data_IF_178250846277
#
_entry.id   IF_178250846277
#
_cell.length_a   1.000
_cell.length_b   1.000
_cell.length_c   1.000
_cell.angle_alpha   90.00
_cell.angle_beta   90.00
_cell.angle_gamma   90.00
#
_symmetry.space_group_name_H-M   'P 1'
#
loop_
_entity.id
_entity.type
_entity.pdbx_description
1 polymer ?
#
# COMPACT_ATOMS: atom_id res chain seq x y z
N UNK A 1 -29.15 -1.71 -16.52
CA UNK A 1 -27.92 -1.37 -15.77
C UNK A 1 -26.87 -1.78 -15.52
N UNK A 2 -26.30 -1.80 -15.86
CA UNK A 2 -24.97 -2.42 -15.59
C UNK A 2 -24.87 -3.49 -14.07
N UNK A 3 -24.35 -4.51 -14.08
CA UNK A 3 -24.05 -5.03 -13.10
C UNK A 3 -22.81 -4.98 -12.25
N UNK A 4 -22.94 -4.34 -11.17
CA UNK A 4 -22.01 -3.86 -10.47
C UNK A 4 -20.58 -4.51 -10.46
N UNK A 5 -20.08 -4.07 -10.76
CA UNK A 5 -18.76 -4.55 -11.03
C UNK A 5 -17.96 -4.99 -9.59
N UNK A 6 -18.47 -4.88 -8.98
CA UNK A 6 -18.84 -5.55 -7.21
C UNK A 6 -18.56 -7.13 -7.25
N UNK A 7 -19.44 -7.48 -7.69
CA UNK A 7 -20.20 -8.63 -8.25
C UNK A 7 -19.11 -9.73 -8.88
N UNK A 8 -18.66 -9.06 -9.83
CA UNK A 8 -17.43 -10.24 -10.84
C UNK A 8 -16.11 -10.30 -9.46
N UNK A 9 -15.41 -9.02 -9.02
CA UNK A 9 -15.05 -9.40 -7.76
C UNK A 9 -15.25 -10.35 -6.78
N UNK A 10 -16.75 -10.35 -6.11
CA UNK A 10 -16.56 -11.79 -5.40
C UNK A 10 -16.92 -12.89 -6.00
N UNK A 11 -17.53 -13.09 -7.22
CA UNK A 11 -16.68 -14.55 -7.64
C UNK A 11 -15.52 -15.00 -8.03
N UNK A 12 -14.87 -13.81 -8.67
CA UNK A 12 -13.51 -13.98 -8.97
C UNK A 12 -12.34 -14.56 -7.78
N UNK A 13 -13.12 -13.96 -6.27
CA UNK A 13 -12.54 -14.16 -4.75
C UNK A 13 -12.67 -15.53 -4.29
N UNK A 14 -13.87 -16.18 -5.10
CA UNK A 14 -14.24 -17.70 -4.78
C UNK A 14 -13.66 -18.59 -5.64
N UNK A 15 -13.31 -18.29 -6.77
CA UNK A 15 -12.33 -18.81 -7.16
C UNK A 15 -11.22 -19.41 -7.22
N UNK A 16 -10.02 -18.35 -6.54
CA UNK A 16 -8.75 -18.59 -6.33
C UNK A 16 -8.60 -18.57 -4.73
N UNK A 17 -9.95 -18.72 -3.96
CA UNK A 17 -9.23 -18.79 -2.76
C UNK A 17 -8.80 -17.71 -1.53
N UNK A 18 -8.22 -16.72 -2.75
CA UNK A 18 -7.15 -15.80 -1.91
C UNK A 18 -8.08 -14.27 -1.21
N UNK A 19 -7.80 -14.22 0.01
CA UNK A 19 -8.83 -13.34 0.88
C UNK A 19 -8.66 -11.57 0.23
N UNK A 20 -9.25 -11.17 -0.75
CA UNK A 20 -8.90 -9.63 -1.01
C UNK A 20 -9.13 -8.78 0.28
N UNK A 21 -8.27 -7.67 0.01
CA UNK A 21 -8.29 -7.01 0.93
C UNK A 21 -8.50 -5.21 0.26
N UNK A 22 -8.42 -4.28 0.81
CA UNK A 22 -7.98 -2.84 -0.57
C UNK A 22 -6.58 -2.78 -0.52
N UNK A 23 -5.83 -2.89 0.31
CA UNK A 23 -4.37 -2.77 0.45
C UNK A 23 -3.84 -3.25 -0.97
N UNK A 24 -4.05 -4.14 -1.23
CA UNK A 24 -3.55 -4.93 -3.27
C UNK A 24 -4.28 -3.56 -4.13
N UNK A 25 -5.52 -2.98 -4.01
CA UNK A 25 -6.04 -2.02 -4.77
C UNK A 25 -4.86 -0.75 -4.76
N UNK A 26 -4.77 -0.18 -3.43
CA UNK A 26 -4.15 1.05 -3.15
C UNK A 26 -2.41 0.59 -3.40
N UNK A 27 -2.00 -0.70 -3.35
CA UNK A 27 -0.35 -0.80 -3.95
C UNK A 27 -0.54 -0.25 -5.69
N UNK A 28 -1.39 -1.11 -6.36
CA UNK A 28 -1.27 -1.11 -7.59
C UNK A 28 -2.03 0.85 -8.24
N UNK A 29 -2.56 1.91 -7.54
CA UNK A 29 -3.02 2.94 -7.67
C UNK A 29 -1.82 3.57 -7.39
N UNK A 30 -0.81 3.32 -6.19
CA UNK A 30 0.22 3.85 -6.02
C UNK A 30 1.64 3.83 -7.22
N UNK A 31 1.48 2.17 -7.45
CA UNK A 31 2.10 1.96 -8.70
C UNK A 31 1.97 3.13 -9.85
N UNK A 32 0.71 2.85 -10.10
CA UNK A 32 -0.17 3.78 -11.44
C UNK A 32 0.06 5.78 -10.82
N UNK A 33 0.19 5.68 -9.60
CA UNK A 33 1.13 7.37 -9.32
C UNK A 33 2.23 7.51 -9.41
N UNK A 34 3.37 6.35 -9.03
CA UNK A 34 4.50 6.93 -8.78
C UNK A 34 4.89 6.69 -10.55
N UNK A 35 4.31 6.05 -11.42
CA UNK A 35 4.90 6.25 -13.17
C UNK A 35 4.44 7.24 -13.44
N UNK A 36 3.55 8.11 -13.44
CA UNK A 36 2.93 9.27 -13.87
C UNK A 36 3.92 10.73 -12.90
N UNK A 37 4.33 10.09 -11.71
CA UNK A 37 4.94 11.82 -11.26
C UNK A 37 6.61 10.66 -10.69
N UNK A 38 7.31 10.35 -11.84
CA UNK A 38 8.10 9.81 -11.19
C UNK A 38 9.64 10.43 -10.26
N UNK A 39 9.23 11.57 -9.95
CA UNK A 39 9.88 12.28 -8.57
C UNK A 39 10.22 11.49 -7.18
N UNK A 40 8.66 10.59 -7.07
CA UNK A 40 8.20 10.75 -5.93
C UNK A 40 9.10 8.90 -6.15
N UNK A 41 9.78 8.23 -6.67
CA UNK A 41 10.23 7.09 -6.95
C UNK A 41 11.96 7.50 -7.30
N UNK A 42 12.10 7.67 -6.71
CA UNK A 42 14.01 8.54 -6.57
C UNK A 42 14.50 7.84 -4.79
N UNK A 43 15.62 8.04 -5.24
CA UNK A 43 16.19 8.25 -3.78
C UNK A 43 17.45 9.37 -3.89
N UNK A 44 18.10 10.28 -2.67
CA UNK A 44 19.16 10.78 -3.14
C UNK A 44 20.10 10.26 -2.36
N UNK A 45 21.15 9.93 -3.36
CA UNK A 45 22.64 9.95 -2.91
C UNK A 45 23.28 11.24 -1.99
N UNK A 46 23.49 10.92 -1.10
CA UNK A 46 24.02 12.13 -0.43
C UNK A 46 25.73 12.76 -0.43
N UNK A 47 26.25 11.98 -0.87
CA UNK A 47 27.84 11.61 -1.25
C UNK A 47 28.20 11.96 -2.54
N UNK A 48 27.33 11.34 -3.64
CA UNK A 48 27.07 12.43 -4.95
C UNK A 48 26.68 12.95 -4.91
N UNK A 49 25.89 13.68 -4.06
CA UNK A 49 24.84 14.96 -4.49
C UNK A 49 23.77 14.58 -5.75
N UNK A 50 23.34 13.47 -5.75
CA UNK A 50 22.52 12.93 -6.90
C UNK A 50 21.28 12.71 -6.61
N UNK A 51 20.37 12.92 -7.28
CA UNK A 51 19.27 12.37 -7.35
C UNK A 51 18.90 10.81 -8.31
N UNK A 52 18.58 9.56 -7.50
CA UNK A 52 18.74 8.75 -8.43
C UNK A 52 17.45 8.33 -8.74
N UNK A 53 16.35 8.11 -9.91
CA UNK A 53 15.35 8.00 -10.52
C UNK A 53 15.67 6.29 -10.67
N UNK A 54 14.33 5.52 -9.89
CA UNK A 54 14.29 4.40 -9.81
C UNK A 54 13.27 3.91 -11.29
N UNK A 55 13.69 2.27 -11.91
CA UNK A 55 12.82 2.34 -13.00
C UNK A 55 12.41 0.86 -12.65
N UNK A 56 11.60 0.68 -11.58
CA UNK A 56 11.47 -0.17 -10.85
C UNK A 56 10.69 0.30 -9.32
N UNK A 57 9.21 -0.83 -8.99
CA UNK A 57 8.54 -0.03 -8.33
C UNK A 57 8.34 -1.22 -7.30
N UNK A 58 8.97 -1.12 -6.11
CA UNK A 58 8.58 -1.99 -4.86
C UNK A 58 8.26 -1.45 -4.06
N UNK A 59 7.79 -1.92 -2.99
CA UNK A 59 6.18 -0.98 -2.43
C UNK A 59 6.41 -1.22 -0.91
N UNK A 60 7.17 -1.04 -0.21
CA UNK A 60 6.87 -1.42 1.48
C UNK A 60 5.57 -1.15 2.03
N UNK A 61 5.51 -2.39 3.20
CA UNK A 61 4.41 -2.57 3.66
C UNK A 61 4.48 -2.22 5.11
N UNK A 62 4.44 -1.10 5.77
CA UNK A 62 4.78 -0.99 7.39
C UNK A 62 3.79 -1.71 7.95
N UNK A 63 4.12 -2.64 8.99
CA UNK A 63 4.12 -3.83 9.58
C UNK A 63 4.30 -3.79 10.99
N UNK A 64 3.22 -3.50 11.88
CA UNK A 64 3.77 -3.44 13.54
C UNK A 64 3.69 -5.00 13.86
N UNK A 65 4.34 -5.27 15.05
CA UNK A 65 5.09 -6.78 15.51
C UNK A 65 5.35 -6.55 17.06
N UNK A 66 5.42 -7.31 17.92
CA UNK A 66 5.57 -7.29 18.89
C UNK A 66 7.20 -7.48 19.06
N UNK A 67 7.73 -7.44 17.82
CA UNK A 67 9.58 -6.42 17.75
C UNK A 67 9.37 -5.49 17.33
N UNK A 68 8.67 -4.90 17.13
CA UNK A 68 8.82 -3.05 16.53
C UNK A 68 8.22 -3.05 14.81
N UNK A 69 7.94 -2.16 14.40
CA UNK A 69 7.81 -1.69 13.53
C UNK A 69 8.59 -2.28 12.28
N UNK A 70 7.86 -3.29 11.39
CA UNK A 70 8.86 -4.04 10.02
C UNK A 70 8.48 -3.34 8.44
N UNK A 71 9.15 -3.43 7.99
CA UNK A 71 8.67 -2.82 6.66
C UNK A 71 9.13 -3.68 5.26
N UNK A 72 8.63 -5.01 5.48
CA UNK A 72 8.40 -6.00 4.63
C UNK A 72 7.95 -4.83 2.94
N UNK A 73 9.02 -6.18 1.75
CA UNK A 73 8.83 -4.72 0.29
C UNK A 73 7.67 -5.84 -0.43
N UNK A 74 6.75 -6.13 -1.37
CA UNK A 74 6.32 -6.59 -2.03
C UNK A 74 7.51 -5.76 -3.20
N UNK A 75 8.26 -6.78 -3.70
CA UNK A 75 8.87 -6.51 -5.34
C UNK A 75 8.37 -6.28 -6.78
N UNK A 76 8.52 -5.67 -7.39
CA UNK A 76 8.04 -5.84 -8.69
C UNK A 76 6.70 -5.33 -8.72
N UNK A 77 6.22 -4.63 -8.00
CA UNK A 77 4.30 -4.38 -7.75
C UNK A 77 3.52 -4.25 -9.38
N UNK A 78 4.56 -3.52 -10.01
CA UNK A 78 4.09 -3.18 -11.50
C UNK A 78 3.78 -4.65 -12.30
N UNK A 79 4.18 -5.23 -11.89
CA UNK A 79 4.30 -6.79 -13.28
C UNK A 79 3.51 -7.87 -12.67
N UNK A 80 3.02 -8.05 -11.14
CA UNK A 80 2.09 -8.78 -10.53
C UNK A 80 0.11 -8.04 -10.83
N UNK A 81 -0.14 -9.10 -10.21
CA UNK A 81 -1.70 -9.12 -10.43
C UNK A 81 -1.87 -8.39 -9.65
N UNK A 82 -3.36 -8.06 -8.95
CA UNK A 82 -4.13 -7.69 -7.71
C UNK A 82 -3.81 -9.13 -6.93
N UNK A 83 -3.78 -9.80 -7.20
CA UNK A 83 -4.07 -11.65 -6.44
C UNK A 83 -2.39 -11.84 -5.87
N UNK A 84 -1.85 -11.78 -6.67
CA UNK A 84 -0.52 -12.13 -6.02
C UNK A 84 0.15 -10.89 -5.50
N UNK A 85 -0.37 -9.92 -5.30
CA UNK A 85 0.31 -8.81 -4.17
C UNK A 85 -0.58 -8.93 -3.22
N UNK A 86 -2.06 -9.68 -3.02
CA UNK A 86 -2.51 -9.92 -2.02
C UNK A 86 -1.92 -10.95 -1.36
N UNK A 87 -1.68 -12.28 -1.95
CA UNK A 87 -0.37 -13.47 -1.35
C UNK A 87 0.40 -13.33 -0.83
N UNK A 88 1.13 -12.54 -1.75
CA UNK A 88 2.76 -11.72 -1.20
C UNK A 88 2.30 -10.90 0.22
N UNK A 89 1.49 -9.87 0.19
CA UNK A 89 1.55 -9.37 1.40
C UNK A 89 1.03 -9.99 2.46
N UNK A 90 0.11 -11.39 2.63
CA UNK A 90 -0.01 -12.06 3.49
C UNK A 90 0.91 -12.66 3.88
N UNK A 91 1.45 -13.56 2.76
CA UNK A 91 2.82 -14.28 3.28
C UNK A 91 3.86 -13.46 3.85
N UNK A 92 4.47 -12.33 3.72
CA UNK A 92 4.75 -11.09 4.35
C UNK A 92 4.08 -11.13 5.83
N UNK A 93 3.36 -10.46 5.67
CA UNK A 93 2.22 -10.48 7.04
C UNK A 93 2.50 -11.40 8.24
N UNK A 94 2.55 -12.82 7.70
CA UNK A 94 2.87 -14.00 8.57
C UNK A 94 4.19 -14.16 8.91
N UNK A 95 5.20 -14.11 7.86
CA UNK A 95 6.78 -13.82 8.31
C UNK A 95 7.15 -12.98 9.01
N UNK A 96 6.21 -11.74 8.63
CA UNK A 96 6.71 -10.44 9.12
C UNK A 96 6.46 -10.92 11.37
N UNK A 97 4.97 -11.26 11.76
CA UNK A 97 4.82 -11.53 12.94
C UNK A 97 5.39 -13.23 13.49
N UNK A 98 5.93 -13.77 12.64
CA UNK A 98 7.15 -15.31 13.51
C UNK A 98 8.15 -14.90 13.34
N UNK A 99 9.04 -13.45 12.91
CA UNK A 99 10.20 -13.02 12.84
C UNK A 99 10.74 -13.80 12.09
N UNK A 100 10.27 -14.24 11.10
CA UNK A 100 10.78 -15.48 10.14
C UNK A 100 11.41 -14.24 8.55
N UNK A 101 11.07 -12.90 8.57
CA UNK A 101 11.73 -11.79 7.26
C UNK A 101 12.59 -12.20 7.17
N UNK A 102 13.46 -12.38 6.21
CA UNK A 102 14.79 -12.28 5.65
C UNK A 102 15.18 -10.59 5.55
N UNK A 103 16.75 -10.52 5.55
CA UNK A 103 17.19 -9.38 4.82
C UNK A 103 16.77 -8.65 3.68
N UNK A 104 16.45 -9.84 2.58
CA UNK A 104 16.24 -9.29 1.08
C UNK A 104 14.97 -8.53 1.40
N UNK A 105 13.91 -9.76 1.94
CA UNK A 105 12.56 -9.00 2.31
C UNK A 105 12.18 -8.00 2.68
N UNK A 106 13.07 -7.20 3.56
CA UNK A 106 13.00 -5.84 4.47
C UNK A 106 13.86 -5.03 3.53
N UNK A 107 14.23 -4.93 2.34
CA UNK A 107 15.53 -4.38 1.50
C UNK A 107 14.89 -3.26 -0.02
N UNK A 108 15.20 -2.51 -0.26
CA UNK A 108 14.76 -2.20 -1.62
C UNK A 108 13.53 -2.26 -2.24
N UNK A 109 13.04 -1.29 -1.24
CA UNK A 109 11.51 -0.07 -1.36
C UNK A 109 11.55 1.03 -2.15
N UNK A 110 10.96 1.23 -2.97
CA UNK A 110 11.10 2.49 -3.42
C UNK A 110 9.86 3.70 -3.13
N UNK A 111 8.78 3.10 -2.53
CA UNK A 111 7.97 4.24 -1.59
C UNK A 111 7.61 2.70 -0.76
N UNK A 112 6.94 3.90 0.64
CA UNK A 112 5.97 2.84 1.67
C UNK A 112 5.20 3.11 1.79
N UNK A 113 3.77 1.91 2.30
CA UNK A 113 2.69 2.25 2.51
C UNK A 113 2.62 2.23 3.98
N UNK A 114 2.33 3.07 4.87
CA UNK A 114 1.94 2.89 6.72
C UNK A 114 0.53 2.96 6.74
N UNK A 115 -0.24 2.04 7.28
CA UNK A 115 -1.37 1.70 7.31
C UNK A 115 -1.54 1.85 8.88
N UNK A 116 -2.10 2.64 9.44
CA UNK A 116 -2.82 3.01 10.56
C UNK A 116 -4.22 2.57 10.50
N UNK A 117 -4.97 2.30 9.61
CA UNK A 117 -6.68 2.09 9.61
C UNK A 117 -7.14 0.94 10.45
N UNK A 118 -6.16 -0.42 10.30
CA UNK A 118 -6.07 -1.43 11.26
C UNK A 118 -6.36 -1.42 12.65
N UNK A 119 -5.22 -0.57 13.11
CA UNK A 119 -5.10 -0.16 14.35
C UNK A 119 -6.73 1.24 14.90
N UNK A 120 -7.11 1.14 13.69
CA UNK A 120 -8.40 2.13 14.25
C UNK A 120 -7.91 3.82 14.17
N UNK A 121 -6.78 3.73 13.70
CA UNK A 121 -6.46 5.40 13.38
C UNK A 121 -6.89 6.19 12.34
N UNK A 122 -7.01 7.70 12.55
CA UNK A 122 -7.85 7.97 11.30
C UNK A 122 -6.80 9.31 10.81
N UNK A 123 -6.37 9.73 11.72
CA UNK A 123 -5.00 11.19 11.32
C UNK A 123 -4.02 10.63 12.23
N UNK A 124 -2.61 10.97 11.15
CA UNK A 124 -1.41 10.78 11.62
C UNK A 124 -0.49 11.36 10.52
N UNK A 125 0.83 11.46 11.15
CA UNK A 125 2.09 12.14 10.18
C UNK A 125 2.94 11.00 10.15
N UNK A 126 2.70 10.02 8.72
CA UNK A 126 3.38 8.91 8.37
C UNK A 126 5.41 9.83 8.37
N UNK A 127 6.37 9.11 8.80
CA UNK A 127 7.60 9.64 8.52
C UNK A 127 8.30 8.79 7.00
N UNK A 128 9.31 9.58 6.50
CA UNK A 128 9.89 8.92 5.50
C UNK A 128 10.73 7.43 6.11
N UNK A 129 10.47 6.29 5.19
CA UNK A 129 11.69 4.98 5.44
C UNK A 129 12.42 5.72 4.49
N UNK A 130 13.75 6.21 5.12
CA UNK A 130 14.95 6.18 4.28
C UNK A 130 15.62 5.17 3.98
N UNK A 131 16.22 5.42 2.52
CA UNK A 131 16.59 6.33 1.17
C UNK A 131 15.32 6.74 0.50
N UNK A 132 14.02 6.36 0.87
CA UNK A 132 12.81 7.06 -0.20
C UNK A 132 12.48 8.06 -0.05
N UNK A 133 11.91 8.62 -0.68
CA UNK A 133 11.48 10.13 -0.70
C UNK A 133 9.85 10.48 -0.94
N UNK A 134 9.21 9.43 -0.57
CA UNK A 134 7.94 9.41 -0.42
C UNK A 134 7.54 8.43 0.66
N UNK A 135 6.44 8.61 1.44
CA UNK A 135 5.51 7.68 1.88
C UNK A 135 4.21 7.86 2.06
N UNK A 136 3.03 7.03 1.64
CA UNK A 136 1.59 6.83 1.74
C UNK A 136 1.38 6.37 3.18
N UNK A 137 0.58 7.34 4.10
CA UNK A 137 -0.28 7.03 4.81
C UNK A 137 -1.91 6.96 4.41
N UNK A 138 -2.36 5.46 5.40
CA UNK A 138 -3.83 5.33 5.10
C UNK A 138 -4.40 4.98 6.60
N UNK A 139 -5.43 5.66 6.35
CA UNK A 139 -6.22 6.23 7.70
C UNK A 139 -7.07 4.84 7.72
N UNK A 140 -7.80 5.03 8.79
CA UNK A 140 -9.39 4.16 8.48
C UNK A 140 -10.19 4.86 7.62
N UNK A 141 -11.29 3.05 6.70
CA UNK A 141 -12.32 3.37 6.19
C UNK A 141 -13.19 3.72 7.05
N UNK A 142 -14.57 4.52 7.01
CA UNK A 142 -15.43 5.23 8.33
C UNK A 142 -16.53 5.45 7.54
N UNK A 143 -17.62 5.06 7.61
CA UNK A 143 -19.12 5.70 7.22
C UNK A 143 -19.40 7.46 7.52
N UNK A 144 -19.09 8.18 6.12
CA UNK A 144 -18.73 9.65 6.56
C UNK A 144 -20.42 10.50 5.71
N UNK A 145 -20.81 11.21 6.07
CA UNK A 145 -21.71 11.62 4.97
C UNK A 145 -21.20 12.41 4.31
N UNK A 146 -21.92 11.91 2.57
CA UNK A 146 -20.88 12.40 1.47
C UNK A 146 -22.68 13.41 0.77
N UNK A 147 -22.01 14.18 -0.18
CA UNK A 147 -23.17 14.79 -1.20
C UNK A 147 -22.73 14.19 -2.34
N UNK A 148 -23.55 13.49 -3.03
CA UNK A 148 -23.50 12.68 -4.24
C UNK A 148 -25.18 13.25 -4.91
N UNK A 149 -24.88 13.72 -6.16
CA UNK A 149 -26.34 14.32 -7.13
C UNK A 149 -27.21 14.86 -6.55
N UNK A 150 -26.58 15.76 -5.38
CA UNK A 150 -27.38 16.73 -4.97
C UNK A 150 -28.09 16.13 -3.21
N UNK A 151 -27.82 14.77 -3.13
CA UNK A 151 -28.74 14.36 -1.88
C UNK A 151 -27.36 13.77 -0.67
N UNK A 152 -27.51 14.30 0.21
CA UNK A 152 -26.42 13.36 1.12
C UNK A 152 -26.85 11.75 1.90
N UNK A 153 -25.82 11.80 1.40
CA UNK A 153 -25.80 9.78 1.48
C UNK A 153 -24.54 9.21 2.48
N UNK A 154 -24.65 8.21 3.13
CA UNK A 154 -23.72 7.67 3.73
C UNK A 154 -22.70 6.80 2.77
N UNK A 155 -21.84 6.89 3.18
CA UNK A 155 -21.01 6.28 2.24
C UNK A 155 -19.88 6.10 2.88
N UNK A 156 -18.38 5.05 2.37
CA UNK A 156 -17.14 4.32 2.94
C UNK A 156 -16.28 5.51 2.78
N UNK A 157 -15.47 6.39 3.07
CA UNK A 157 -14.36 7.40 2.70
C UNK A 157 -13.21 6.36 3.73
N UNK A 158 -12.52 6.93 2.58
CA UNK A 158 -10.58 6.58 2.71
C UNK A 158 -10.25 7.51 3.23
N UNK A 159 -9.33 7.81 4.35
CA UNK A 159 -8.63 9.20 4.52
C UNK A 159 -7.18 8.68 4.16
N UNK A 160 -6.43 9.58 3.37
CA UNK A 160 -5.08 8.99 3.07
C UNK A 160 -4.14 10.70 3.01
N UNK A 161 -3.11 10.43 3.51
CA UNK A 161 -1.97 11.73 3.69
C UNK A 161 -0.54 10.77 2.67
N UNK A 162 -0.16 11.76 2.11
CA UNK A 162 1.26 11.31 1.28
C UNK A 162 2.33 12.45 1.44
N UNK A 163 3.25 12.13 2.11
CA UNK A 163 4.51 13.09 2.51
C UNK A 163 5.61 12.46 1.83
#
# INVERSE_FOLDING_TARGET
RSPSRGLGDVYKRQEQGTKLTFLPYVVKALVSALKKYPALNTSFNEEAGEVVHKHYWNIGIAADTDKGLLVPVVKHADRKSIFEISDEINELAVKARDGKLTSDEMKGATCTISNIGSAGGQWFTPVINHPEVAILGIGRIAQKPIVKDGEIIAAPVLSLIHI
#
